data_IF_473194690694
#
_entry.id   IF_473194690694
#
_cell.length_a   1.000
_cell.length_b   1.000
_cell.length_c   1.000
_cell.angle_alpha   90.00
_cell.angle_beta   90.00
_cell.angle_gamma   90.00
#
_symmetry.space_group_name_H-M   'P 1'
#
loop_
_entity.id
_entity.type
_entity.pdbx_description
1 polymer ?
#
# COMPACT_ATOMS: atom_id res chain seq x y z
N UNK A 1 4.61 -7.50 -13.67
CA UNK A 1 4.54 -6.79 -12.25
C UNK A 1 6.44 -5.96 -12.11
N UNK A 2 6.49 -4.97 -11.92
CA UNK A 2 7.87 -3.88 -12.27
C UNK A 2 8.33 -3.35 -10.94
N UNK A 3 9.08 -4.10 -10.24
CA UNK A 3 10.09 -3.49 -8.66
C UNK A 3 10.60 -2.49 -8.82
N UNK A 4 9.98 -1.33 -8.23
CA UNK A 4 11.49 0.03 -8.12
C UNK A 4 11.56 0.69 -7.11
N UNK A 5 11.89 0.18 -5.86
CA UNK A 5 12.51 0.39 -4.82
C UNK A 5 14.11 1.86 -5.24
N UNK A 6 13.31 2.62 -4.55
CA UNK A 6 14.34 4.06 -4.38
C UNK A 6 14.66 4.34 -2.86
N UNK A 7 14.37 3.05 -1.74
CA UNK A 7 14.41 3.20 -0.19
C UNK A 7 16.14 2.76 -0.42
N UNK A 8 16.87 3.67 0.50
CA UNK A 8 17.94 2.96 1.22
C UNK A 8 17.24 2.14 2.46
N UNK A 9 18.57 1.82 3.38
CA UNK A 9 18.02 0.94 4.13
C UNK A 9 17.01 1.52 5.78
N UNK A 10 16.00 1.37 6.07
CA UNK A 10 14.97 2.13 6.92
C UNK A 10 14.58 0.95 7.88
N UNK A 11 14.17 0.96 8.86
CA UNK A 11 13.54 0.43 10.08
C UNK A 11 12.03 0.81 10.65
N UNK A 12 11.16 -0.18 10.28
CA UNK A 12 10.29 0.20 11.45
C UNK A 12 9.60 -0.87 12.32
N UNK A 13 8.65 -0.10 13.37
CA UNK A 13 8.47 -1.50 14.32
C UNK A 13 7.18 -2.20 14.16
N UNK A 14 6.90 -3.16 13.24
CA UNK A 14 5.66 -4.01 13.35
C UNK A 14 6.11 -5.92 12.93
N UNK A 15 4.71 -6.58 13.41
CA UNK A 15 4.81 -7.57 13.04
C UNK A 15 5.02 -7.62 11.25
N UNK A 16 6.23 -9.12 11.34
CA UNK A 16 6.73 -8.85 9.89
C UNK A 16 5.89 -9.91 9.38
N UNK A 17 4.97 -10.75 9.68
CA UNK A 17 3.85 -11.60 8.93
C UNK A 17 2.90 -10.42 8.58
N UNK A 18 2.25 -10.00 9.26
CA UNK A 18 0.63 -9.15 9.12
C UNK A 18 1.51 -8.35 8.14
N UNK A 19 2.84 -7.18 8.31
CA UNK A 19 3.39 -6.23 7.19
C UNK A 19 3.11 -7.33 6.10
N UNK A 20 3.69 -8.30 5.51
CA UNK A 20 4.15 -9.01 4.63
C UNK A 20 2.56 -8.96 4.09
N UNK A 21 1.90 -9.59 4.67
CA UNK A 21 -0.03 -9.64 4.34
C UNK A 21 -0.51 -8.40 3.74
N UNK A 22 -0.26 -7.47 4.31
CA UNK A 22 -0.63 -6.19 3.85
C UNK A 22 -0.24 -5.90 3.04
N UNK A 23 1.49 -6.48 2.32
CA UNK A 23 1.73 -5.74 1.62
C UNK A 23 1.19 -6.21 0.03
N UNK A 24 1.01 -7.78 0.37
CA UNK A 24 0.56 -8.86 -0.59
C UNK A 24 -0.63 -8.41 -0.71
N UNK A 25 -1.52 -7.82 -0.14
CA UNK A 25 -2.97 -7.57 -0.75
C UNK A 25 -3.40 -6.72 -1.75
N UNK A 26 -2.24 -5.84 -1.03
CA UNK A 26 -2.45 -4.46 -1.77
C UNK A 26 -1.97 -4.70 -2.77
N UNK A 27 -0.84 -5.51 -3.25
CA UNK A 27 -0.15 -5.73 -4.92
C UNK A 27 -1.37 -6.81 -5.52
N UNK A 28 -1.56 -7.73 -4.53
CA UNK A 28 -2.90 -8.35 -5.45
C UNK A 28 -4.36 -8.24 -5.44
N UNK A 29 -4.52 -6.48 -5.26
CA UNK A 29 -5.39 -5.79 -5.46
C UNK A 29 -5.37 -5.55 -6.56
N UNK A 30 -4.00 -4.28 -6.53
CA UNK A 30 -3.59 -4.01 -7.93
C UNK A 30 -2.98 -4.57 -9.26
N UNK A 31 -2.74 -6.03 -8.93
CA UNK A 31 -2.86 -7.18 -10.18
C UNK A 31 -3.85 -7.43 -10.99
N UNK A 32 -4.90 -7.53 -9.47
CA UNK A 32 -6.41 -7.98 -9.69
C UNK A 32 -7.21 -6.99 -10.61
N UNK A 33 -7.25 -6.08 -10.24
CA UNK A 33 -8.22 -4.85 -10.34
C UNK A 33 -7.60 -3.96 -10.73
N UNK A 34 -6.23 -3.90 -11.21
CA UNK A 34 -5.43 -2.32 -11.30
C UNK A 34 -5.16 -2.50 -13.09
N UNK A 35 -4.49 -1.62 -14.00
CA UNK A 35 -4.18 -1.99 -15.16
C UNK A 35 -2.79 -1.39 -15.24
N UNK A 36 -1.96 -1.38 -16.56
CA UNK A 36 -0.53 -2.02 -16.41
C UNK A 36 0.79 -2.04 -15.70
N UNK A 37 1.60 -1.79 -15.60
CA UNK A 37 2.62 -1.97 -14.75
C UNK A 37 1.98 -2.12 -13.36
N UNK A 38 2.13 -2.85 -12.18
CA UNK A 38 1.89 -2.66 -10.75
C UNK A 38 3.66 -2.58 -10.41
N UNK A 39 4.09 -0.97 -9.76
CA UNK A 39 4.95 -0.79 -9.03
C UNK A 39 4.68 -0.29 -7.56
N UNK A 40 5.50 -1.37 -6.84
CA UNK A 40 6.11 -1.08 -5.68
C UNK A 40 7.04 0.18 -5.25
N UNK A 41 6.49 1.09 -4.85
CA UNK A 41 7.91 2.39 -4.19
C UNK A 41 8.05 2.51 -2.84
N UNK A 42 8.91 2.34 -2.00
CA UNK A 42 9.46 3.15 -0.77
C UNK A 42 9.87 4.22 -0.51
N UNK A 43 9.77 4.83 0.06
CA UNK A 43 10.53 6.15 0.80
C UNK A 43 10.31 6.62 2.46
N UNK A 44 11.48 6.86 2.60
CA UNK A 44 11.22 8.08 4.14
C UNK A 44 11.09 9.03 4.17
N UNK A 45 10.00 9.65 4.96
CA UNK A 45 9.07 10.72 4.98
C UNK A 45 9.60 11.40 6.58
N UNK A 46 10.57 12.22 6.94
CA UNK A 46 10.49 12.30 8.18
C UNK A 46 10.92 11.04 9.16
N UNK A 47 9.88 11.37 10.39
CA UNK A 47 9.11 10.37 11.44
C UNK A 47 8.48 8.90 10.62
N UNK A 48 8.45 9.50 9.30
CA UNK A 48 7.68 8.16 8.68
C UNK A 48 8.46 6.90 7.34
N UNK A 49 7.87 5.69 7.64
CA UNK A 49 8.31 5.22 6.36
C UNK A 49 6.85 4.94 5.61
N UNK A 50 7.02 5.25 4.22
CA UNK A 50 5.95 4.93 3.45
C UNK A 50 5.77 3.88 2.06
N UNK A 51 5.54 3.05 2.33
CA UNK A 51 5.38 1.84 1.56
C UNK A 51 3.77 2.16 0.42
N UNK A 52 4.12 2.49 -1.08
CA UNK A 52 3.41 2.40 -2.23
C UNK A 52 2.66 1.89 -3.30
N UNK A 53 1.28 0.85 -3.42
CA UNK A 53 1.94 -0.14 -4.80
C UNK A 53 0.96 0.41 -5.47
N UNK A 54 1.60 1.34 -6.68
CA UNK A 54 1.02 1.60 -7.75
C UNK A 54 0.22 0.87 -9.03
N UNK A 55 -0.67 1.37 -9.80
CA UNK A 55 -1.28 0.85 -10.95
C UNK A 55 -1.83 1.87 -11.54
N UNK A 56 -2.19 1.70 -12.96
CA UNK A 56 -2.48 2.52 -14.28
C UNK A 56 -4.12 2.67 -14.32
N UNK A 57 -4.74 1.92 -12.79
CA UNK A 57 -6.38 2.26 -12.49
C UNK A 57 -6.99 1.37 -13.64
N UNK A 58 -8.14 0.19 -13.38
CA UNK A 58 -8.66 -0.28 -14.33
C UNK A 58 -10.07 0.65 -14.28
N UNK A 59 -11.02 0.33 -15.02
CA UNK A 59 -11.90 1.05 -16.48
C UNK A 59 -13.29 0.80 -14.96
N UNK A 60 -13.26 -0.45 -14.35
CA UNK A 60 -13.86 -0.49 -13.05
C UNK A 60 -14.14 0.09 -11.76
N UNK A 61 -13.30 0.60 -11.47
CA UNK A 61 -13.32 0.95 -10.18
C UNK A 61 -13.89 2.69 -9.87
N UNK A 62 -14.28 3.18 -11.23
CA UNK A 62 -15.29 4.27 -11.19
C UNK A 62 -16.50 4.34 -10.35
N UNK A 63 -16.92 3.30 -10.00
CA UNK A 63 -18.29 3.09 -9.42
C UNK A 63 -18.28 2.56 -8.41
N UNK A 64 -17.59 2.30 -7.35
CA UNK A 64 -17.43 1.76 -5.70
C UNK A 64 -16.64 3.09 -4.77
N UNK A 65 -17.39 4.18 -4.91
CA UNK A 65 -17.18 5.19 -3.71
C UNK A 65 -18.48 4.63 -2.78
N UNK A 66 -17.90 4.06 -1.70
CA UNK A 66 -18.83 4.28 -0.79
C UNK A 66 -19.26 2.47 -0.14
N UNK A 67 -18.20 1.54 1.11
CA UNK A 67 -19.22 0.71 1.77
C UNK A 67 -18.68 -0.74 0.91
N UNK A 68 -17.77 -1.07 1.13
CA UNK A 68 -17.80 -2.56 1.06
C UNK A 68 -16.65 -2.82 -0.27
N UNK A 69 -15.28 -2.58 0.20
CA UNK A 69 -14.79 -3.16 -0.83
C UNK A 69 -13.08 -3.85 0.10
N UNK A 70 -12.94 -5.28 -0.22
CA UNK A 70 -12.12 -5.68 0.12
C UNK A 70 -11.64 -6.44 1.40
N UNK A 71 -11.76 -7.75 2.12
CA UNK A 71 -11.11 -8.33 2.84
C UNK A 71 -9.62 -8.02 2.91
N UNK A 72 -8.69 -7.85 1.38
CA UNK A 72 -7.36 -7.26 1.26
C UNK A 72 -6.97 -6.23 2.25
N UNK A 73 -7.60 -5.07 2.12
CA UNK A 73 -7.71 -3.67 2.17
C UNK A 73 -8.36 -3.56 3.88
N UNK A 74 -8.96 -4.56 4.28
CA UNK A 74 -9.18 -4.30 6.02
C UNK A 74 -7.81 -4.89 6.66
N UNK A 75 -7.46 -5.98 6.24
CA UNK A 75 -6.32 -6.81 6.70
C UNK A 75 -5.20 -5.59 6.21
N UNK A 76 -4.94 -5.04 5.58
CA UNK A 76 -3.80 -4.24 5.40
C UNK A 76 -3.95 -3.41 6.19
N UNK A 77 -5.28 -2.49 6.43
CA UNK A 77 -5.67 -1.44 7.51
C UNK A 77 -5.42 -1.74 8.80
N UNK A 78 -5.84 -2.87 9.37
CA UNK A 78 -5.41 -3.65 10.60
C UNK A 78 -3.94 -4.12 10.95
N UNK A 79 -3.11 -4.70 9.55
CA UNK A 79 -1.72 -4.74 10.23
C UNK A 79 -1.32 -3.57 10.16
N UNK A 80 -1.19 -1.70 9.57
CA UNK A 80 -0.73 -1.01 9.49
C UNK A 80 -0.89 -0.50 10.91
N UNK A 81 -2.28 -0.24 11.26
CA UNK A 81 -2.84 0.19 12.39
C UNK A 81 -2.70 -0.47 13.69
N UNK A 82 -2.12 -1.53 14.10
CA UNK A 82 -1.51 -2.29 15.04
C UNK A 82 -0.04 -1.41 14.72
N UNK A 83 0.59 -1.76 13.91
CA UNK A 83 2.06 -0.91 14.06
C UNK A 83 1.85 0.66 14.22
N UNK A 84 1.18 1.74 14.58
CA UNK A 84 0.91 2.74 14.94
C UNK A 84 0.80 3.88 13.73
N UNK A 85 0.34 2.63 12.76
CA UNK A 85 0.32 3.74 11.16
C UNK A 85 -1.03 3.79 10.65
N UNK A 86 -0.83 3.73 9.19
CA UNK A 86 -2.21 4.18 8.36
C UNK A 86 -2.65 3.41 7.39
N UNK A 87 -3.75 3.19 6.51
CA UNK A 87 -3.29 3.07 5.30
C UNK A 87 -4.43 3.92 4.54
N UNK A 88 -3.96 4.58 3.54
CA UNK A 88 -4.31 5.47 2.80
C UNK A 88 -4.47 5.07 0.77
N UNK A 89 -5.79 5.02 0.59
CA UNK A 89 -5.83 4.70 -1.32
C UNK A 89 -6.31 6.11 -1.44
N UNK A 90 -5.57 6.55 -2.93
CA UNK A 90 -5.83 7.56 -3.61
C UNK A 90 -6.14 7.10 -5.23
N UNK A 91 -7.25 7.71 -5.87
CA UNK A 91 -6.85 7.31 -7.11
C UNK A 91 -7.25 8.95 -8.12
N UNK A 92 -6.11 9.03 -9.01
CA UNK A 92 -6.24 10.43 -9.59
C UNK A 92 -5.89 10.06 -10.90
N UNK A 93 -6.40 10.77 -11.82
CA UNK A 93 -6.10 10.80 -13.62
C UNK A 93 -5.52 9.43 -14.30
N UNK A 94 -6.58 8.07 -13.46
CA UNK A 94 -7.05 6.92 -14.02
C UNK A 94 -5.92 6.23 -13.32
N UNK A 95 -4.79 6.83 -12.22
CA UNK A 95 -3.69 5.84 -11.12
C UNK A 95 -4.75 5.53 -9.85
N UNK A 96 -4.32 4.49 -9.23
CA UNK A 96 -4.43 3.81 -8.20
C UNK A 96 -3.14 3.74 -7.63
N UNK A 97 -3.06 4.15 -6.10
CA UNK A 97 -2.02 4.29 -5.35
C UNK A 97 -2.69 3.90 -4.01
N UNK A 98 -2.30 2.90 -3.36
CA UNK A 98 -2.64 1.85 -2.03
C UNK A 98 -1.27 2.68 -1.51
N UNK A 99 -1.09 3.01 0.02
CA UNK A 99 -0.30 3.65 0.73
C UNK A 99 0.28 2.86 2.21
N UNK A 100 0.69 2.24 2.32
CA UNK A 100 0.85 1.73 4.39
C UNK A 100 2.28 3.09 4.34
N UNK A 101 1.72 3.96 6.05
CA UNK A 101 2.65 4.61 6.50
C UNK A 101 2.95 4.41 7.72
N UNK A 102 4.02 3.78 8.15
CA UNK A 102 4.91 3.28 9.13
C UNK A 102 5.56 4.66 10.16
N UNK A 103 5.13 4.70 11.82
CA UNK A 103 6.01 5.03 11.62
C UNK A 103 7.80 4.59 12.21
N UNK A 104 8.25 6.05 11.49
CA UNK A 104 10.16 5.06 11.29
C UNK A 104 10.61 4.53 12.59
N UNK A 105 11.49 3.92 12.87
CA UNK A 105 12.11 3.47 14.36
C UNK A 105 13.75 3.51 13.78
N UNK A 106 14.14 4.21 14.21
CA UNK A 106 15.23 4.39 15.02
C UNK A 106 16.08 2.76 15.07
N UNK A 107 17.36 2.68 14.48
CA UNK A 107 18.18 1.00 14.01
C UNK A 107 18.43 0.51 15.23
#
# INVERSE_FOLDING_TARGET
LELRSELGSTTVRADSRRLAQALGNLVANAVEHGAGAVELRGRRRGDWVVLEVRDQGGRDAAGRTGKGRGRGLQIAGSAVEEAGGRLTVQRAEGETVAALELPAAER
#
